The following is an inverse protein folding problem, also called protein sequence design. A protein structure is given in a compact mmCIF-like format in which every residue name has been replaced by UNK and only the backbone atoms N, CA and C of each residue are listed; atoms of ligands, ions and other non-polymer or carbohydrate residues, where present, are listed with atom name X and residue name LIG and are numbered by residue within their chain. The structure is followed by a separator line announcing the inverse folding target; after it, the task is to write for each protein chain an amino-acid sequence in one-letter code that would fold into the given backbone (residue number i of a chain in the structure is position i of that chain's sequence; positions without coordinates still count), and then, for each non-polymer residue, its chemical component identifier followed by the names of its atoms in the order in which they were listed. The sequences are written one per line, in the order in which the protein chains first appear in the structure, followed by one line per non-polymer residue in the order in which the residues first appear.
data_IF_819457426542
#
_entry.id   IF_819457426542
#
_cell.length_a   1.000
_cell.length_b   1.000
_cell.length_c   1.000
_cell.angle_alpha   90.00
_cell.angle_beta   90.00
_cell.angle_gamma   90.00
#
_symmetry.space_group_name_H-M   'P 1'
#
loop_
_entity.id
_entity.type
_entity.pdbx_description
1 polymer ?
#
# COMPACT_ATOMS: atom_id res chain seq x y z
N UNK A 1 -7.35 25.61 -10.93
CA UNK A 1 -6.80 24.93 -12.14
C UNK A 1 -6.92 23.51 -10.88
N UNK A 2 -7.50 22.75 -10.84
CA UNK A 2 -7.78 21.38 -9.94
C UNK A 2 -6.63 19.81 -10.57
N UNK A 3 -6.66 19.33 -9.51
CA UNK A 3 -5.84 17.86 -10.00
C UNK A 3 -6.76 17.15 -10.91
N UNK A 4 -7.95 17.51 -11.43
CA UNK A 4 -9.14 16.82 -12.42
C UNK A 4 -9.64 17.61 -13.63
N UNK A 5 -9.17 18.24 -13.77
CA UNK A 5 -9.17 18.92 -15.00
C UNK A 5 -8.62 18.23 -15.98
N UNK A 6 -8.86 16.84 -16.08
CA UNK A 6 -8.23 16.18 -17.61
C UNK A 6 -9.16 15.77 -18.43
N UNK A 7 -9.75 16.83 -19.33
CA UNK A 7 -10.75 16.82 -20.54
C UNK A 7 -9.96 15.91 -21.86
N UNK A 8 -10.84 14.89 -22.57
CA UNK A 8 -10.36 14.43 -23.99
C UNK A 8 -9.86 15.16 -24.83
N UNK A 9 -10.39 16.40 -25.16
CA UNK A 9 -9.80 16.87 -25.72
C UNK A 9 -7.71 17.73 -25.86
N UNK A 10 -7.41 17.60 -24.14
CA UNK A 10 -6.57 17.96 -23.31
C UNK A 10 -5.01 16.84 -24.44
N UNK A 11 -4.23 17.97 -25.04
CA UNK A 11 -2.81 17.28 -25.32
C UNK A 11 -2.50 15.68 -25.34
N UNK A 12 -2.71 15.70 -24.12
CA UNK A 12 -2.14 14.14 -23.52
C UNK A 12 -3.00 13.12 -24.32
N UNK A 13 -3.84 13.35 -24.45
CA UNK A 13 -4.71 12.63 -25.62
C UNK A 13 -5.28 12.76 -26.94
N UNK A 14 -4.35 13.59 -27.60
CA UNK A 14 -4.28 13.73 -28.69
C UNK A 14 -3.20 12.59 -29.73
N UNK A 15 -3.74 12.13 -30.38
CA UNK A 15 -3.23 11.04 -31.27
C UNK A 15 -1.53 11.76 -31.99
N UNK A 16 -0.94 11.64 -31.04
CA UNK A 16 0.80 11.68 -30.98
C UNK A 16 1.52 10.28 -31.25
N UNK A 17 1.81 10.73 -32.85
CA UNK A 17 2.39 9.44 -33.66
C UNK A 17 1.16 8.86 -34.58
N UNK A 18 0.28 9.41 -35.12
CA UNK A 18 -0.43 9.06 -36.02
C UNK A 18 -0.30 9.40 -37.26
N UNK A 19 0.82 10.29 -37.41
CA UNK A 19 1.34 10.88 -38.80
C UNK A 19 1.00 9.43 -39.54
N UNK A 20 0.55 9.64 -40.96
CA UNK A 20 0.53 8.78 -41.91
C UNK A 20 2.07 8.23 -42.58
N UNK A 21 3.29 8.10 -41.55
CA UNK A 21 4.34 7.67 -42.14
C UNK A 21 4.88 6.37 -42.10
N UNK A 22 4.84 5.87 -43.17
CA UNK A 22 5.31 4.41 -43.54
C UNK A 22 5.91 3.53 -42.62
N UNK A 23 5.58 2.91 -42.12
CA UNK A 23 6.38 1.99 -40.62
C UNK A 23 7.57 1.17 -41.59
N UNK A 24 7.72 1.25 -42.58
CA UNK A 24 8.83 0.93 -43.44
C UNK A 24 9.82 2.13 -43.53
N UNK A 25 9.97 3.67 -42.97
CA UNK A 25 10.81 4.30 -42.97
C UNK A 25 11.93 4.42 -41.74
N UNK A 26 12.75 4.33 -41.85
CA UNK A 26 14.39 3.91 -41.11
C UNK A 26 13.90 5.16 -40.17
N UNK A 27 13.49 4.72 -38.93
CA UNK A 27 13.36 6.32 -37.88
C UNK A 27 11.92 5.86 -37.30
N UNK A 28 10.94 5.16 -38.26
CA UNK A 28 9.54 5.33 -37.75
C UNK A 28 9.04 4.40 -37.01
N UNK A 29 10.16 3.14 -36.36
CA UNK A 29 9.93 1.97 -36.00
C UNK A 29 9.29 2.58 -34.41
N UNK A 30 8.08 2.13 -34.21
CA UNK A 30 7.63 2.33 -32.36
C UNK A 30 8.38 2.34 -31.35
N UNK A 31 8.75 2.49 -30.63
CA UNK A 31 9.53 2.25 -28.93
C UNK A 31 9.57 1.12 -28.79
N UNK A 32 10.65 0.20 -28.55
CA UNK A 32 10.35 -0.78 -27.79
C UNK A 32 9.60 -1.01 -26.74
N UNK A 33 9.58 -0.46 -26.05
CA UNK A 33 8.44 -0.70 -24.95
C UNK A 33 7.09 -1.23 -25.38
N UNK A 34 6.50 -0.67 -26.86
CA UNK A 34 5.12 -0.67 -27.36
C UNK A 34 5.21 -2.05 -27.76
N UNK A 35 6.45 -2.22 -28.60
CA UNK A 35 6.15 -3.52 -29.93
C UNK A 35 7.09 -5.11 -29.87
N UNK A 36 8.39 -4.46 -28.60
CA UNK A 36 8.77 -5.84 -28.04
C UNK A 36 8.10 -6.26 -26.71
N UNK A 37 7.72 -7.41 -26.64
CA UNK A 37 6.89 -8.48 -25.94
C UNK A 37 7.90 -8.32 -24.84
N UNK A 38 9.68 -9.07 -25.31
CA UNK A 38 10.52 -9.62 -23.90
C UNK A 38 10.70 -7.88 -23.62
N UNK A 39 10.80 -6.69 -23.98
CA UNK A 39 10.93 -5.50 -23.57
C UNK A 39 9.59 -5.51 -22.06
N UNK A 40 8.24 -5.10 -22.55
CA UNK A 40 7.25 -5.08 -21.81
C UNK A 40 6.94 -5.60 -20.85
N UNK A 41 7.61 -7.12 -20.85
CA UNK A 41 7.69 -8.49 -19.94
C UNK A 41 8.73 -8.16 -18.72
N UNK A 42 9.78 -7.55 -19.54
CA UNK A 42 10.69 -7.25 -18.43
C UNK A 42 10.50 -6.01 -17.79
N UNK A 43 9.76 -4.80 -18.46
CA UNK A 43 9.63 -3.69 -17.70
C UNK A 43 8.29 -4.18 -16.68
N UNK A 44 7.22 -5.48 -16.76
CA UNK A 44 6.14 -5.41 -15.78
C UNK A 44 6.94 -6.33 -14.89
N UNK A 45 7.92 -7.17 -14.91
CA UNK A 45 8.73 -8.24 -14.10
C UNK A 45 9.76 -7.29 -12.88
N UNK A 46 10.16 -6.09 -13.44
CA UNK A 46 10.96 -4.84 -12.84
C UNK A 46 9.95 -4.09 -11.95
N UNK A 47 8.63 -3.82 -12.28
CA UNK A 47 7.56 -3.05 -11.18
C UNK A 47 7.16 -3.48 -10.44
N UNK A 48 6.62 -5.45 -10.37
CA UNK A 48 6.22 -6.44 -10.13
C UNK A 48 7.19 -6.59 -8.78
N UNK A 49 9.03 -6.49 -9.11
CA UNK A 49 9.37 -6.73 -7.75
C UNK A 49 9.51 -5.49 -6.88
N UNK A 50 9.61 -4.22 -7.72
CA UNK A 50 9.29 -3.51 -6.76
C UNK A 50 8.29 -3.15 -5.85
N UNK A 51 7.21 -3.38 -6.40
CA UNK A 51 6.19 -3.30 -6.02
C UNK A 51 5.33 -4.53 -4.82
N UNK A 52 6.43 -5.68 -4.73
CA UNK A 52 6.80 -6.58 -3.53
C UNK A 52 7.66 -5.69 -2.42
N UNK A 53 8.35 -5.73 -2.56
CA UNK A 53 9.48 -5.14 -1.70
C UNK A 53 8.91 -3.74 -1.21
N UNK A 54 8.11 -2.83 -1.74
CA UNK A 54 7.37 -1.72 -1.25
C UNK A 54 5.73 -2.21 -0.34
N UNK A 55 5.58 -3.69 -0.53
CA UNK A 55 4.21 -4.19 0.12
C UNK A 55 5.09 -4.96 1.13
N UNK A 56 6.21 -5.81 1.26
CA UNK A 56 6.87 -6.12 2.66
C UNK A 56 6.62 -5.67 3.32
N UNK A 57 7.73 -4.22 2.70
CA UNK A 57 8.13 -3.20 4.17
C UNK A 57 6.87 -2.83 4.87
N UNK A 58 5.58 -2.44 4.07
CA UNK A 58 4.50 -2.02 4.47
C UNK A 58 3.85 -2.76 5.29
N UNK A 59 3.82 -4.46 5.35
CA UNK A 59 2.82 -5.48 5.91
C UNK A 59 3.88 -5.60 7.22
N UNK A 60 5.49 -5.52 7.05
CA UNK A 60 6.43 -5.83 8.48
C UNK A 60 5.71 -4.27 9.10
N UNK A 61 5.66 -3.13 8.56
CA UNK A 61 5.30 -2.21 9.44
C UNK A 61 3.90 -2.26 10.34
N UNK A 62 2.71 -3.22 9.54
CA UNK A 62 1.72 -3.04 9.89
C UNK A 62 1.32 -4.50 11.00
N UNK A 63 2.40 -5.27 10.79
CA UNK A 63 2.31 -6.07 11.78
C UNK A 63 2.76 -5.80 12.95
N UNK A 64 3.93 -5.27 13.30
CA UNK A 64 4.75 -4.48 14.26
C UNK A 64 4.09 -3.49 14.99
N UNK A 65 3.04 -2.82 14.18
CA UNK A 65 2.42 -1.88 14.92
C UNK A 65 1.06 -2.72 15.59
N UNK A 66 0.23 -3.83 14.82
CA UNK A 66 -0.78 -4.41 15.71
C UNK A 66 0.25 -5.15 16.80
N UNK A 67 1.07 -5.77 16.84
CA UNK A 67 1.60 -6.10 18.02
C UNK A 67 2.10 -5.76 19.10
N UNK A 68 2.29 -4.51 18.66
CA UNK A 68 2.72 -3.23 19.87
C UNK A 68 1.61 -2.99 20.62
N UNK A 69 0.20 -2.83 19.19
CA UNK A 69 -0.86 -2.21 20.32
C UNK A 69 -1.42 -3.20 21.27
N UNK A 70 -1.45 -4.65 20.73
CA UNK A 70 -2.17 -5.36 20.81
C UNK A 70 -1.54 -5.93 22.85
N UNK A 71 -0.05 -5.18 22.30
CA UNK A 71 0.86 -5.83 23.32
C UNK A 71 0.09 -4.77 25.03
N UNK A 72 0.16 -3.60 24.53
CA UNK A 72 -0.94 -2.33 25.08
C UNK A 72 -1.94 -2.23 25.72
N UNK A 73 -2.99 -2.42 24.71
CA UNK A 73 -4.25 -2.99 25.39
C UNK A 73 -4.57 -3.82 26.52
N UNK A 74 -3.31 -5.03 26.30
CA UNK A 74 -3.44 -6.48 27.26
C UNK A 74 -2.82 -6.19 28.36
N UNK A 75 -1.91 -5.38 28.43
CA UNK A 75 -1.37 -4.74 29.63
C UNK A 75 -3.02 -3.74 30.08
N UNK A 76 -3.38 -3.42 29.82
CA UNK A 76 -4.59 -2.25 30.20
C UNK A 76 -5.32 -3.16 31.12
N UNK A 77 -6.06 -3.91 29.90
CA UNK A 77 -6.82 -5.03 30.38
C UNK A 77 -6.19 -5.97 31.64
N UNK A 78 -5.17 -6.42 31.92
CA UNK A 78 -4.61 -7.05 32.87
C UNK A 78 -4.48 -5.61 34.11
N UNK A 79 -4.08 -4.91 34.06
CA UNK A 79 -4.24 -4.18 35.32
C UNK A 79 -5.57 -3.91 35.89
N UNK A 80 -6.60 -3.52 34.81
CA UNK A 80 -7.95 -4.05 34.98
C UNK A 80 -8.28 -4.84 36.10
N UNK A 81 -8.28 -6.00 35.57
CA UNK A 81 -8.39 -7.45 35.95
C UNK A 81 -8.06 -7.47 37.52
N UNK A 82 -6.46 -6.64 37.48
CA UNK A 82 -5.80 -6.88 39.06
C UNK A 82 -6.51 -5.81 39.94
N UNK A 83 -6.55 -4.64 39.80
CA UNK A 83 -7.22 -3.99 40.42
C UNK A 83 -9.01 -4.27 41.03
N UNK A 84 -9.69 -4.93 39.97
CA UNK A 84 -11.24 -4.92 40.33
C UNK A 84 -10.87 -6.29 41.26
N UNK A 85 -9.65 -7.34 41.21
CA UNK A 85 -9.75 -8.15 42.12
C UNK A 85 -9.41 -7.81 43.77
N UNK A 86 -8.04 -6.88 43.90
CA UNK A 86 -7.81 -6.27 44.65
C UNK A 86 -9.13 -5.12 45.35
N UNK A 87 -10.28 -5.21 44.72
CA UNK A 87 -11.13 -4.17 44.96
C UNK A 87 -11.94 -5.12 45.76
N UNK A 88 -12.40 -6.39 45.26
CA UNK A 88 -13.36 -7.68 45.63
C UNK A 88 -12.63 -7.37 46.81
N UNK A 89 -11.03 -8.11 47.22
CA UNK A 89 -10.64 -8.81 48.02
C UNK A 89 -10.89 -7.55 49.38
N UNK A 90 -10.83 -6.86 49.27
CA UNK A 90 -10.46 -5.25 50.70
C UNK A 90 -12.12 -5.27 50.94
N UNK A 91 -13.18 -5.68 49.86
CA UNK A 91 -14.54 -5.37 50.48
C UNK A 91 -15.25 -7.04 50.99
N UNK A 92 -14.41 -7.90 50.94
CA UNK A 92 -14.75 -9.23 51.57
C UNK A 92 -14.32 -9.08 52.82
N UNK A 93 -13.02 -8.22 53.57
CA UNK A 93 -12.37 -8.27 54.51
C UNK A 93 -13.20 -7.32 55.71
N UNK A 94 -14.33 -6.51 54.73
CA UNK A 94 -14.96 -5.22 55.10
C UNK A 94 -16.05 -5.95 56.09
N UNK A 95 -16.58 -7.11 55.47
CA UNK A 95 -18.07 -7.85 55.62
C UNK A 95 -18.02 -8.94 56.81
N UNK A 96 -16.57 -9.02 57.08
CA UNK A 96 -16.98 -9.60 58.01
C UNK A 96 -16.86 -9.49 59.67
N UNK A 97 -17.56 -8.71 60.06
CA UNK A 97 -17.75 -8.37 61.49
C UNK A 97 -19.74 -8.58 61.98
#
# INVERSE_FOLDING_TARGET
KGLWKLEVDDIIFQNIGWDEQDDSEPGNEPPRWLCDETVRKGIKAMLELDRADEEDARLHRERSALQVWFSEEWEVVGRAISDASALKSSFNVQGTY
#
